data_IF_110854336119
#
_entry.id   IF_110854336119
#
_cell.length_a   1.000
_cell.length_b   1.000
_cell.length_c   1.000
_cell.angle_alpha   90.00
_cell.angle_beta   90.00
_cell.angle_gamma   90.00
#
_symmetry.space_group_name_H-M   'P 1'
#
loop_
_entity.id
_entity.type
_entity.pdbx_description
1 polymer ?
#
# COMPACT_ATOMS: atom_id res chain seq x y z
N UNK A 1 -6.42 18.29 -10.61
CA UNK A 1 -5.65 16.84 -10.80
C UNK A 1 -6.17 15.77 -10.32
N UNK A 2 -6.00 14.72 -10.95
CA UNK A 2 -6.48 13.33 -10.93
C UNK A 2 -5.37 12.82 -9.77
N UNK A 3 -5.74 11.96 -9.28
CA UNK A 3 -5.18 11.73 -8.49
C UNK A 3 -5.47 9.72 -7.59
N UNK A 4 -4.59 9.07 -7.39
CA UNK A 4 -4.66 8.04 -6.83
C UNK A 4 -3.29 7.90 -5.66
N UNK A 5 -3.40 6.56 -5.00
CA UNK A 5 -2.14 6.34 -4.23
C UNK A 5 -1.78 5.11 -4.67
N UNK A 6 -0.18 4.49 -4.34
CA UNK A 6 0.45 3.61 -4.24
C UNK A 6 -0.21 2.14 -3.31
N UNK A 7 0.24 1.53 -4.27
CA UNK A 7 -0.54 -0.21 -3.78
C UNK A 7 0.54 -0.46 -2.46
N UNK A 8 -0.31 -1.52 -1.80
CA UNK A 8 0.46 -1.65 -0.70
C UNK A 8 1.32 -2.81 -1.21
N UNK A 9 0.59 -3.78 -2.37
CA UNK A 9 1.68 -5.33 -2.61
C UNK A 9 2.48 -4.41 -3.93
N UNK A 10 3.08 -5.51 -4.85
CA UNK A 10 3.68 -5.10 -5.28
C UNK A 10 2.58 -4.83 -7.22
N UNK A 11 3.34 -4.33 -8.23
CA UNK A 11 2.81 -4.54 -9.49
C UNK A 11 2.76 -2.74 -10.03
N UNK A 12 1.99 -2.87 -11.11
CA UNK A 12 1.84 -1.44 -12.12
C UNK A 12 1.63 -0.40 -10.97
N UNK A 13 1.46 -0.64 -9.72
CA UNK A 13 0.87 0.53 -8.92
C UNK A 13 1.66 0.62 -7.60
N UNK A 14 2.81 -0.19 -7.60
CA UNK A 14 3.51 -0.02 -6.36
C UNK A 14 4.61 1.08 -5.68
N UNK A 15 4.95 2.31 -7.08
CA UNK A 15 5.36 3.40 -6.92
C UNK A 15 4.96 4.00 -8.00
N UNK A 16 5.41 5.64 -8.06
CA UNK A 16 4.52 6.81 -8.68
C UNK A 16 5.28 6.40 -10.09
N UNK A 17 6.55 5.89 -10.51
CA UNK A 17 6.94 5.88 -11.70
C UNK A 17 6.09 5.11 -12.90
N UNK A 18 5.95 3.87 -11.77
CA UNK A 18 5.04 2.82 -12.79
C UNK A 18 3.38 2.87 -12.63
N UNK A 19 2.58 3.75 -11.80
CA UNK A 19 1.63 3.71 -11.58
C UNK A 19 1.02 5.18 -12.66
N UNK A 20 2.39 6.43 -12.40
CA UNK A 20 1.54 7.55 -13.59
C UNK A 20 1.79 6.47 -15.10
N UNK A 21 2.94 5.76 -15.39
CA UNK A 21 2.45 4.99 -16.71
C UNK A 21 1.42 3.86 -16.99
N UNK A 22 0.79 3.45 -15.56
CA UNK A 22 -0.40 2.65 -15.52
C UNK A 22 -1.41 3.60 -16.11
N UNK A 23 -1.47 4.72 -15.48
CA UNK A 23 -2.19 6.11 -15.49
C UNK A 23 -2.54 6.37 -17.26
N UNK A 24 -1.35 6.85 -17.65
CA UNK A 24 -1.23 6.89 -19.02
C UNK A 24 -1.66 5.84 -20.07
N UNK A 25 -1.34 4.80 -19.78
CA UNK A 25 -2.06 3.78 -20.91
C UNK A 25 -2.83 3.36 -20.57
N UNK A 26 -4.21 3.61 -19.75
CA UNK A 26 -5.67 3.37 -19.22
C UNK A 26 -6.40 4.47 -19.86
N UNK A 27 -5.56 5.56 -20.46
CA UNK A 27 -5.88 6.72 -20.92
C UNK A 27 -6.55 8.25 -19.81
N UNK A 28 -5.69 7.83 -18.59
CA UNK A 28 -5.87 9.10 -17.42
C UNK A 28 -4.71 9.85 -17.39
N UNK A 29 -4.18 9.80 -19.16
CA UNK A 29 -2.83 11.13 -19.01
C UNK A 29 -3.53 12.28 -19.20
N UNK A 30 -2.64 13.41 -19.32
CA UNK A 30 -2.90 14.56 -19.60
C UNK A 30 -3.45 15.03 -21.11
N UNK A 31 -3.06 14.60 -21.67
CA UNK A 31 -3.62 14.60 -23.37
C UNK A 31 -5.16 13.98 -23.19
N UNK A 32 -5.54 13.32 -22.54
CA UNK A 32 -6.76 12.46 -23.07
C UNK A 32 -7.67 13.39 -21.57
N UNK A 33 -7.50 13.18 -20.31
CA UNK A 33 -8.34 13.60 -18.86
C UNK A 33 -8.10 15.12 -19.39
N UNK A 34 -7.44 15.75 -20.03
CA UNK A 34 -7.09 17.43 -19.86
C UNK A 34 -6.49 17.77 -18.53
N UNK A 35 -6.19 16.81 -17.55
CA UNK A 35 -5.88 17.82 -16.30
C UNK A 35 -4.55 16.81 -15.95
N UNK A 36 -3.99 16.97 -15.23
CA UNK A 36 -2.83 16.46 -14.58
C UNK A 36 -2.69 14.88 -13.61
N UNK A 37 -2.23 14.24 -13.71
CA UNK A 37 -2.33 13.14 -12.83
C UNK A 37 -1.07 13.30 -11.95
N UNK A 38 -1.33 12.99 -10.52
CA UNK A 38 -0.26 13.21 -9.18
C UNK A 38 -0.90 12.00 -8.43
N UNK A 39 0.45 11.31 -8.19
CA UNK A 39 0.37 10.17 -7.33
C UNK A 39 0.46 10.92 -5.98
N UNK A 40 -0.50 10.97 -5.25
CA UNK A 40 -0.56 11.63 -3.69
C UNK A 40 0.41 11.16 -2.62
N UNK A 41 0.71 10.27 -2.76
CA UNK A 41 1.81 9.93 -1.99
C UNK A 41 3.41 9.65 -2.17
N UNK A 42 3.31 10.52 -3.24
CA UNK A 42 4.82 10.66 -3.25
C UNK A 42 5.46 9.22 -4.15
N UNK A 43 6.30 9.47 -4.64
CA UNK A 43 7.25 8.35 -5.20
C UNK A 43 7.24 6.63 -4.84
N UNK A 44 7.11 6.64 -3.35
CA UNK A 44 7.29 5.46 -2.79
C UNK A 44 6.23 5.16 -1.96
N UNK A 45 5.50 5.93 -1.82
CA UNK A 45 4.24 6.19 -0.82
C UNK A 45 4.29 6.06 0.79
N UNK A 46 5.36 7.18 0.99
CA UNK A 46 5.71 7.37 2.22
C UNK A 46 5.66 8.98 2.29
N UNK A 47 5.19 9.57 1.27
CA UNK A 47 4.60 10.85 1.84
C UNK A 47 3.09 10.84 2.19
N UNK A 48 2.95 11.13 3.53
CA UNK A 48 1.79 11.29 4.15
C UNK A 48 1.32 12.29 5.34
N UNK A 49 -0.03 12.58 5.97
CA UNK A 49 0.09 13.46 6.80
C UNK A 49 -1.05 12.27 7.82
N UNK A 50 -0.21 12.49 9.31
CA UNK A 50 -0.95 11.71 10.11
C UNK A 50 -2.29 12.85 10.51
N UNK A 51 -3.83 12.49 10.75
CA UNK A 51 -4.79 12.95 11.04
C UNK A 51 -5.48 12.27 12.12
N UNK A 52 -5.67 13.10 13.32
CA UNK A 52 -6.49 12.82 14.84
C UNK A 52 -8.12 12.73 14.22
N UNK A 53 -8.44 11.42 14.64
CA UNK A 53 -9.79 11.04 14.27
C UNK A 53 -10.18 10.59 15.15
N UNK A 54 -12.07 11.03 16.27
CA UNK A 54 -12.59 10.33 17.03
C UNK A 54 -12.70 9.00 16.58
N UNK A 55 -12.35 8.25 16.05
CA UNK A 55 -12.80 6.96 15.40
C UNK A 55 -12.55 5.74 16.69
N UNK A 56 -13.57 4.59 16.75
CA UNK A 56 -13.49 3.38 17.54
C UNK A 56 -12.54 2.52 17.44
N UNK A 57 -11.92 2.21 16.01
CA UNK A 57 -10.71 1.70 15.44
C UNK A 57 -9.82 1.90 15.95
N UNK A 58 -9.48 3.32 15.35
CA UNK A 58 -8.20 4.28 14.92
C UNK A 58 -8.73 5.68 15.57
N UNK A 59 -7.09 6.29 16.10
CA UNK A 59 -7.04 7.50 16.97
C UNK A 59 -6.67 8.00 15.92
N UNK A 60 -5.75 7.92 15.02
CA UNK A 60 -5.45 8.32 13.79
C UNK A 60 -5.19 7.99 13.05
N UNK A 61 -4.90 8.13 11.51
CA UNK A 61 -5.31 7.98 10.01
C UNK A 61 -4.06 8.65 9.36
N UNK A 62 -3.55 8.18 8.42
CA UNK A 62 -2.69 8.36 7.53
C UNK A 62 -3.02 8.70 6.02
N UNK A 63 -3.22 9.83 5.84
CA UNK A 63 -3.40 10.16 4.91
C UNK A 63 -2.83 10.76 3.85
N UNK A 64 -2.54 10.53 2.55
CA UNK A 64 -1.75 11.06 1.04
C UNK A 64 -1.14 12.44 1.54
N UNK A 65 -0.56 12.89 1.23
CA UNK A 65 -0.13 14.49 1.64
C UNK A 65 -1.10 15.39 0.44
N UNK A 66 -1.16 14.78 -0.61
CA UNK A 66 -1.39 15.75 -1.84
C UNK A 66 -3.16 16.12 -1.55
N UNK A 67 -3.30 14.57 -1.39
CA UNK A 67 -4.93 14.24 -0.57
C UNK A 67 -5.40 15.20 0.18
N UNK A 68 -4.64 15.42 1.62
CA UNK A 68 -4.73 16.16 2.80
C UNK A 68 -4.28 17.34 2.52
N UNK A 69 -3.71 17.66 1.40
CA UNK A 69 -3.62 19.55 1.02
C UNK A 69 -4.91 20.00 0.06
N UNK A 70 -5.29 18.80 -0.37
CA UNK A 70 -6.44 19.71 -1.09
C UNK A 70 -7.49 20.36 -0.81
N UNK A 71 -8.23 21.32 -0.83
CA UNK A 71 -9.04 21.66 -0.94
C UNK A 71 -11.01 21.33 -0.53
N UNK A 72 -10.75 20.27 -1.88
CA UNK A 72 -11.70 19.46 -1.96
C UNK A 72 -11.55 18.64 -3.03
N UNK A 73 -12.34 17.47 -3.09
CA UNK A 73 -12.24 16.29 -4.02
C UNK A 73 -13.63 16.01 -4.58
N UNK A 74 -13.58 15.51 -5.70
CA UNK A 74 -14.31 14.94 -6.20
C UNK A 74 -14.18 13.10 -6.44
N UNK A 75 -14.86 11.74 -5.77
CA UNK A 75 -14.67 11.09 -5.65
C UNK A 75 -15.47 10.12 -6.45
N UNK A 76 -14.78 9.12 -7.76
CA UNK A 76 -15.31 8.83 -8.70
C UNK A 76 -14.83 7.02 -7.94
N UNK A 77 -15.72 6.49 -7.45
CA UNK A 77 -16.12 5.32 -7.21
C UNK A 77 -16.80 4.45 -8.04
N UNK A 78 -16.20 2.84 -7.85
CA UNK A 78 -16.41 1.98 -8.55
C UNK A 78 -17.06 0.49 -7.78
N UNK A 79 -18.19 0.25 -7.71
CA UNK A 79 -18.72 -0.71 -6.90
C UNK A 79 -18.04 -2.22 -7.25
N UNK A 80 -17.90 -3.02 -6.81
CA UNK A 80 -17.23 -4.53 -6.75
C UNK A 80 -17.15 -5.48 -5.91
N UNK A 81 -17.37 -7.08 -5.91
CA UNK A 81 -17.17 -7.74 -4.85
C UNK A 81 -15.61 -7.52 -4.64
N UNK A 82 -15.72 -7.68 -3.49
CA UNK A 82 -14.60 -7.64 -2.35
C UNK A 82 -14.37 -8.85 -1.55
N UNK A 83 -12.77 -9.94 -1.97
CA UNK A 83 -13.14 -10.98 -0.80
C UNK A 83 -13.29 -11.25 0.69
N UNK A 84 -12.58 -10.07 1.19
CA UNK A 84 -12.61 -10.55 2.44
C UNK A 84 -13.90 -8.99 3.48
N UNK A 85 -14.10 -8.29 2.32
CA UNK A 85 -15.29 -6.89 3.07
C UNK A 85 -15.99 -7.45 2.22
N UNK A 86 -16.83 -8.56 1.26
CA UNK A 86 -17.98 -9.05 0.94
C UNK A 86 -18.24 -7.84 -0.65
N UNK A 87 -17.92 -6.86 -0.41
CA UNK A 87 -18.20 -5.67 -1.51
C UNK A 87 -17.58 -4.72 -0.91
N UNK A 88 -16.34 -3.97 -2.08
CA UNK A 88 -16.29 -2.74 -1.99
C UNK A 88 -17.11 -1.73 -2.98
N UNK A 89 -17.47 -0.23 -2.60
CA UNK A 89 -17.90 0.81 -3.04
C UNK A 89 -17.06 1.72 -2.77
N UNK A 90 -17.60 3.18 -2.20
CA UNK A 90 -17.23 4.40 -2.05
C UNK A 90 -16.47 4.78 -0.54
N UNK A 91 -17.01 4.06 0.12
CA UNK A 91 -16.62 3.90 1.31
C UNK A 91 -15.13 3.37 1.49
N UNK A 92 -14.88 2.01 0.52
CA UNK A 92 -13.83 1.08 0.95
C UNK A 92 -12.80 2.01 -0.06
N UNK A 93 -13.39 2.63 -1.43
CA UNK A 93 -12.55 3.35 -2.69
C UNK A 93 -12.03 4.06 -1.96
N UNK A 94 -12.60 4.97 -1.22
CA UNK A 94 -11.95 6.20 -0.12
C UNK A 94 -11.63 6.35 0.70
N UNK A 95 -11.07 4.84 1.32
CA UNK A 95 -10.52 4.37 2.73
C UNK A 95 -9.27 4.23 1.70
N UNK A 96 -9.26 3.24 0.79
CA UNK A 96 -8.35 2.82 0.33
C UNK A 96 -7.37 3.91 -0.80
N UNK A 97 -8.27 4.42 -1.51
CA UNK A 97 -7.71 5.98 -2.29
C UNK A 97 -7.00 6.65 -1.67
N UNK A 98 -7.19 7.05 -0.19
CA UNK A 98 -6.63 8.64 0.41
C UNK A 98 -5.45 7.95 0.98
N UNK A 99 -5.49 6.67 1.45
CA UNK A 99 -4.57 5.99 2.21
C UNK A 99 -3.18 5.54 1.74
N UNK A 100 -2.11 6.00 1.83
CA UNK A 100 -1.01 5.54 1.41
C UNK A 100 -0.71 3.73 1.68
N UNK A 101 0.64 3.46 1.41
CA UNK A 101 0.58 2.22 1.90
C UNK A 101 0.57 1.96 3.17
N UNK A 102 1.09 2.50 4.17
CA UNK A 102 1.47 1.98 5.65
C UNK A 102 -0.02 2.58 5.97
N UNK A 103 -0.86 3.05 5.32
CA UNK A 103 -2.44 3.23 6.02
C UNK A 103 -3.32 2.23 5.62
N UNK A 104 -3.11 1.67 4.47
CA UNK A 104 -3.46 0.58 3.79
C UNK A 104 -3.16 -0.91 5.21
N UNK A 105 -2.41 -0.57 5.24
CA UNK A 105 -1.85 -1.81 5.68
C UNK A 105 -2.19 -1.85 7.58
N UNK A 106 -2.93 -0.68 7.68
CA UNK A 106 -3.47 -0.55 9.45
C UNK A 106 -4.82 -0.94 9.22
N UNK A 107 -5.17 -0.69 7.80
CA UNK A 107 -6.61 -0.76 7.56
C UNK A 107 -7.16 -2.36 7.30
N UNK A 108 -5.79 -3.07 6.59
CA UNK A 108 -6.57 -4.63 6.83
C UNK A 108 -5.63 -5.21 7.67
N UNK A 109 -4.72 -4.80 8.92
CA UNK A 109 -4.31 -5.43 9.82
C UNK A 109 -3.50 -6.39 9.03
N UNK A 110 -2.74 -6.42 7.72
CA UNK A 110 -2.05 -7.76 7.31
C UNK A 110 -0.58 -7.60 8.07
N UNK A 111 -0.61 -9.08 7.85
CA UNK A 111 1.44 -8.95 8.48
C UNK A 111 1.57 -9.77 7.15
N UNK A 112 2.99 -9.82 7.05
CA UNK A 112 3.60 -10.94 6.06
C UNK A 112 3.65 -12.08 6.62
N UNK A 113 3.44 -13.08 5.67
CA UNK A 113 3.81 -14.83 5.90
C UNK A 113 4.72 -14.86 5.13
N UNK A 114 5.74 -16.16 5.36
CA UNK A 114 6.85 -16.46 4.96
C UNK A 114 6.87 -17.60 4.15
N UNK A 115 7.17 -17.99 2.92
CA UNK A 115 7.19 -19.33 2.29
C UNK A 115 8.76 -19.98 1.95
N UNK A 116 8.99 -21.10 2.95
CA UNK A 116 10.72 -21.38 3.15
C UNK A 116 10.93 -21.96 1.59
N UNK A 117 10.03 -22.62 0.98
CA UNK A 117 10.51 -23.69 0.16
C UNK A 117 10.95 -22.30 -1.24
N UNK A 118 10.65 -21.80 -1.73
CA UNK A 118 10.88 -20.61 -2.59
C UNK A 118 11.69 -19.40 -2.29
N UNK A 119 12.35 -19.38 -0.87
CA UNK A 119 13.29 -18.66 -0.48
C UNK A 119 14.74 -18.65 -1.16
N UNK A 120 15.16 -17.86 -1.21
CA UNK A 120 16.63 -17.88 -1.39
C UNK A 120 17.67 -17.61 -0.57
N UNK A 121 17.30 -17.06 0.07
CA UNK A 121 18.35 -16.84 1.59
C UNK A 121 19.20 -15.55 1.32
N UNK A 122 18.69 -14.58 0.36
CA UNK A 122 18.89 -13.15 -0.40
C UNK A 122 19.36 -11.88 1.01
N UNK A 123 18.41 -12.47 2.44
CA UNK A 123 18.52 -10.97 3.12
C UNK A 123 17.67 -9.89 3.26
N UNK A 124 17.54 -9.37 1.43
CA UNK A 124 17.32 -8.05 1.27
C UNK A 124 15.95 -7.65 1.58
N UNK A 125 15.10 -8.67 2.37
CA UNK A 125 13.74 -8.21 3.47
C UNK A 125 14.14 -8.05 4.60
N UNK A 126 15.30 -8.64 5.39
CA UNK A 126 15.84 -8.09 6.53
C UNK A 126 16.69 -6.61 6.61
N UNK A 127 17.30 -6.45 5.41
CA UNK A 127 17.88 -5.01 5.33
C UNK A 127 17.27 -3.70 5.02
N UNK A 128 16.29 -4.56 4.33
CA UNK A 128 14.84 -3.05 3.87
C UNK A 128 14.19 -2.87 4.72
N UNK A 129 13.74 -4.03 6.11
CA UNK A 129 13.00 -3.50 6.84
C UNK A 129 13.27 -2.36 8.12
N UNK A 130 12.24 -1.28 7.66
CA UNK A 130 12.64 -0.08 8.68
C UNK A 130 12.59 -0.16 9.97
N UNK A 131 12.02 -1.69 10.56
CA UNK A 131 11.61 -2.10 11.94
C UNK A 131 12.53 -2.49 12.77
N UNK A 132 13.34 -3.53 11.43
CA UNK A 132 14.02 -4.66 11.60
C UNK A 132 13.71 -5.74 12.62
N UNK A 133 12.54 -5.88 12.33
CA UNK A 133 11.61 -6.67 12.30
C UNK A 133 11.55 -8.36 11.75
N UNK A 134 12.27 -8.44 10.99
CA UNK A 134 12.89 -9.79 10.37
C UNK A 134 14.31 -10.49 10.23
N UNK A 135 14.65 -11.47 10.57
CA UNK A 135 15.85 -12.18 10.86
C UNK A 135 15.79 -13.36 9.94
N UNK A 136 17.21 -13.38 8.94
CA UNK A 136 17.17 -14.28 7.99
C UNK A 136 18.43 -15.77 8.04
N UNK A 137 18.22 -16.25 8.87
CA UNK A 137 19.07 -17.67 8.87
C UNK A 137 19.18 -18.80 8.40
N UNK A 138 20.25 -18.98 7.16
CA UNK A 138 20.38 -20.10 6.23
C UNK A 138 19.37 -19.14 5.00
N UNK A 139 18.46 -20.21 5.08
CA UNK A 139 17.37 -19.77 4.25
C UNK A 139 15.72 -19.71 4.76
N UNK A 140 15.57 -19.70 6.21
CA UNK A 140 14.30 -18.96 7.04
C UNK A 140 14.70 -18.08 7.48
N UNK A 141 13.03 -16.84 7.52
CA UNK A 141 12.86 -15.96 7.88
C UNK A 141 11.82 -16.15 8.76
N UNK A 142 12.48 -15.35 9.91
CA UNK A 142 11.51 -14.87 11.00
C UNK A 142 11.30 -13.78 11.11
N UNK A 143 9.79 -13.64 11.36
CA UNK A 143 9.72 -12.22 11.34
C UNK A 143 9.16 -12.13 12.67
N UNK A 144 9.20 -11.11 13.74
CA UNK A 144 8.58 -10.80 15.15
C UNK A 144 7.47 -9.30 14.46
N UNK A 145 6.73 -10.01 14.81
CA UNK A 145 5.04 -9.52 14.70
C UNK A 145 4.73 -8.49 15.30
N UNK A 146 5.68 -8.00 16.66
CA UNK A 146 5.37 -7.17 17.68
C UNK A 146 6.18 -6.17 17.46
N UNK A 147 7.15 -6.19 15.89
CA UNK A 147 7.77 -4.92 15.46
C UNK A 147 7.45 -4.93 13.90
N UNK A 148 6.67 -5.73 13.83
CA UNK A 148 6.20 -5.02 12.28
C UNK A 148 4.71 -4.34 12.03
N UNK A 149 5.37 -3.49 10.70
CA UNK A 149 3.85 -2.61 10.90
C UNK A 149 3.12 -2.88 10.01
N UNK A 150 2.86 -4.12 9.13
CA UNK A 150 2.51 -4.68 7.79
C UNK A 150 2.67 -3.63 6.75
N UNK A 151 3.81 -3.17 6.71
CA UNK A 151 4.45 -1.93 5.16
C UNK A 151 4.85 -2.62 3.42
N UNK A 152 4.77 -3.93 4.20
CA UNK A 152 5.07 -4.42 2.47
C UNK A 152 6.07 -4.64 2.26
N UNK A 153 6.91 -3.53 2.60
CA UNK A 153 8.33 -3.72 2.07
C UNK A 153 8.89 -4.59 1.67
N UNK A 154 8.99 -5.18 2.60
CA UNK A 154 9.26 -6.74 2.45
C UNK A 154 9.16 -7.50 1.21
N UNK A 155 8.04 -7.16 0.96
CA UNK A 155 7.12 -8.00 -0.15
C UNK A 155 7.80 -7.42 -1.13
N UNK A 156 7.91 -6.00 -1.35
CA UNK A 156 8.47 -5.81 -2.72
C UNK A 156 10.01 -5.78 -2.76
N UNK A 157 10.78 -6.20 -1.85
CA UNK A 157 12.11 -6.07 -1.62
C UNK A 157 12.34 -8.00 -1.91
N UNK A 158 11.84 -8.73 -1.83
CA UNK A 158 11.87 -10.04 -1.98
C UNK A 158 11.84 -10.73 -3.54
N UNK A 159 13.01 -10.84 -4.57
CA UNK A 159 12.95 -11.44 -5.87
C UNK A 159 12.31 -12.58 -6.07
N UNK A 160 12.13 -13.38 -4.51
CA UNK A 160 11.63 -14.66 -4.83
C UNK A 160 10.42 -14.74 -4.52
N UNK A 161 9.62 -13.97 -4.68
CA UNK A 161 7.98 -13.62 -3.82
C UNK A 161 8.36 -14.58 -2.36
N UNK A 162 9.07 -15.00 -1.69
CA UNK A 162 9.15 -15.73 -0.66
C UNK A 162 7.92 -14.66 0.13
N UNK A 163 7.70 -13.85 0.26
CA UNK A 163 6.77 -13.06 1.54
C UNK A 163 5.73 -12.68 0.54
N UNK A 164 4.45 -12.83 1.21
CA UNK A 164 3.38 -12.44 0.83
C UNK A 164 2.46 -11.99 1.90
N UNK A 165 1.33 -11.60 2.12
CA UNK A 165 0.40 -11.18 3.28
C UNK A 165 -0.64 -12.16 3.22
N UNK A 166 -1.00 -12.38 4.43
CA UNK A 166 -2.46 -13.03 4.76
C UNK A 166 -3.74 -12.28 4.48
N UNK A 167 -3.82 -12.42 3.13
CA UNK A 167 -5.17 -11.79 2.57
C UNK A 167 -6.28 -12.63 3.51
N UNK A 168 -6.60 -13.49 3.81
CA UNK A 168 -7.53 -14.38 4.31
C UNK A 168 -7.61 -13.86 5.45
N UNK A 169 -6.78 -12.90 6.89
CA UNK A 169 -6.97 -12.60 7.82
C UNK A 169 -7.20 -11.45 8.12
N UNK A 170 -8.45 -11.14 8.39
CA UNK A 170 -9.12 -9.67 8.62
C UNK A 170 -9.81 -9.55 10.33
#
# INVERSE_FOLDING_TARGET
>A
FLTDTNTLYGGSRCNAVVHLQTAEEHGFGPSVAAAPVIIADGLRGDSFREVSIPGRHFSQVKIAAEIASANSMIVVSHFKAHLPAGFGGAVKNLGMGCAPPLGKADQHSTRPIFNAEICSGCRSCMEGCPNQAITVEKKITAIDYSLCTGCGKCLRLCPTHALDFDWLVE
#
